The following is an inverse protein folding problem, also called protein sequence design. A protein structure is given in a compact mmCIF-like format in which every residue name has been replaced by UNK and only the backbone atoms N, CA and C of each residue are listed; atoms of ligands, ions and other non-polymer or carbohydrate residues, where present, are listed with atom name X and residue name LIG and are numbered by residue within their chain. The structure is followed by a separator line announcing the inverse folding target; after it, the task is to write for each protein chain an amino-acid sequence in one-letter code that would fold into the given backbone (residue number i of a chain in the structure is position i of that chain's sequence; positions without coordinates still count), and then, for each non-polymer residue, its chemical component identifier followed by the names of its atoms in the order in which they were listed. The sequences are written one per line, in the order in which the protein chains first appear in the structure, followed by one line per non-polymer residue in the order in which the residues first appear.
data_IF_737580047918
#
_entry.id   IF_737580047918
#
_cell.length_a   1.000
_cell.length_b   1.000
_cell.length_c   1.000
_cell.angle_alpha   90.00
_cell.angle_beta   90.00
_cell.angle_gamma   90.00
#
_symmetry.space_group_name_H-M   'P 1'
#
loop_
_entity.id
_entity.type
_entity.pdbx_description
1 polymer ?
#
# COMPACT_ATOMS: atom_id res chain seq x y z
N UNK A 1 -16.19 1.04 18.54
CA UNK A 1 -16.10 2.85 17.42
C UNK A 1 -14.73 2.28 17.41
N UNK A 2 -14.28 1.79 16.26
CA UNK A 2 -12.50 1.87 16.11
C UNK A 2 -12.18 2.88 14.78
N UNK A 3 -12.22 4.14 15.75
CA UNK A 3 -11.15 5.52 14.77
C UNK A 3 -10.44 5.12 14.94
N UNK A 4 -10.21 4.42 13.36
CA UNK A 4 -8.58 4.21 12.78
C UNK A 4 -8.53 5.09 11.72
N UNK A 5 -8.29 6.28 12.25
CA UNK A 5 -7.88 7.05 10.94
C UNK A 5 -6.97 6.56 9.89
N UNK A 6 -7.51 6.81 9.19
CA UNK A 6 -6.59 5.70 7.78
C UNK A 6 -5.59 6.45 7.50
N UNK A 7 -5.71 8.10 7.71
CA UNK A 7 -4.28 9.01 7.71
C UNK A 7 -3.53 8.20 8.46
N UNK A 8 -3.51 8.19 9.71
CA UNK A 8 -2.54 7.55 10.72
C UNK A 8 -2.05 5.96 9.67
N UNK A 9 -2.79 5.48 9.94
CA UNK A 9 -2.73 4.12 9.17
C UNK A 9 -1.78 4.32 8.12
N UNK A 10 -1.99 4.82 7.08
CA UNK A 10 -0.81 5.50 6.16
C UNK A 10 0.44 5.24 6.48
N UNK A 11 0.48 6.80 7.77
CA UNK A 11 1.93 6.64 7.76
C UNK A 11 2.43 6.09 8.64
N UNK A 12 1.95 5.05 9.60
CA UNK A 12 2.47 3.80 9.89
C UNK A 12 3.42 2.97 8.68
N UNK A 13 2.72 2.76 7.52
CA UNK A 13 2.88 2.07 6.96
C UNK A 13 4.16 2.59 6.16
N UNK A 14 4.26 3.98 6.06
CA UNK A 14 5.39 4.28 5.22
C UNK A 14 6.59 4.24 6.31
N UNK A 15 6.30 4.53 7.47
CA UNK A 15 7.34 4.36 8.69
C UNK A 15 7.82 3.04 8.68
N UNK A 16 7.32 2.09 8.49
CA UNK A 16 7.62 0.66 8.53
C UNK A 16 8.42 0.30 7.24
N UNK A 17 7.89 0.88 5.78
CA UNK A 17 8.81 0.51 4.34
C UNK A 17 9.96 1.72 4.75
N UNK A 18 9.71 2.69 5.17
CA UNK A 18 11.48 3.57 5.50
C UNK A 18 12.39 3.05 6.39
N UNK A 19 11.64 2.16 7.09
CA UNK A 19 12.52 1.19 7.97
C UNK A 19 13.01 0.07 7.47
N UNK A 20 12.59 -0.17 6.39
CA UNK A 20 12.81 -1.67 5.64
C UNK A 20 12.33 -2.73 6.00
N UNK A 21 11.12 -2.86 7.20
CA UNK A 21 10.54 -3.50 8.00
C UNK A 21 9.09 -4.01 7.08
N UNK A 22 9.12 -5.23 6.42
CA UNK A 22 7.77 -5.79 6.13
C UNK A 22 7.62 -4.76 4.70
N UNK A 23 8.45 -4.25 3.95
CA UNK A 23 7.71 -3.42 2.84
C UNK A 23 6.63 -4.42 2.09
N UNK A 24 6.81 -5.40 2.10
CA UNK A 24 5.79 -6.02 1.16
C UNK A 24 4.25 -5.93 1.71
N UNK A 25 3.97 -6.38 2.89
CA UNK A 25 2.91 -6.03 3.52
C UNK A 25 2.37 -4.76 3.68
N UNK A 26 3.77 -4.09 4.37
CA UNK A 26 3.07 -2.68 4.51
C UNK A 26 2.42 -2.06 3.28
N UNK A 27 2.89 -2.42 2.15
CA UNK A 27 2.25 -1.17 0.86
C UNK A 27 1.16 -2.22 0.34
N UNK A 28 0.52 -3.40 1.09
CA UNK A 28 -0.66 -3.74 0.41
C UNK A 28 -1.47 -3.27 1.35
N UNK A 29 -0.98 -3.13 3.12
CA UNK A 29 -1.74 -2.52 3.50
C UNK A 29 -2.47 -1.25 3.56
N UNK A 30 -1.41 -0.53 3.12
CA UNK A 30 -1.79 0.55 2.82
C UNK A 30 -2.25 1.04 1.83
N UNK A 31 -2.17 0.19 0.53
CA UNK A 31 -2.94 0.27 -0.93
C UNK A 31 -4.36 0.11 -0.35
N UNK A 32 -4.86 -1.43 0.12
CA UNK A 32 -5.78 -1.31 0.90
C UNK A 32 -6.69 0.03 1.63
N UNK A 33 -5.70 0.64 2.98
CA UNK A 33 -6.61 1.46 3.17
C UNK A 33 -6.59 2.65 2.51
N UNK A 34 -5.79 3.04 1.21
CA UNK A 34 -6.05 4.24 0.66
C UNK A 34 -6.88 3.92 -0.82
N UNK A 35 -7.47 2.81 -0.78
CA UNK A 35 -8.62 2.42 -2.09
C UNK A 35 -9.76 2.66 -1.05
N UNK A 36 -9.90 2.47 0.26
CA UNK A 36 -10.96 2.95 0.86
C UNK A 36 -11.44 4.12 1.30
N UNK A 37 -10.30 4.76 1.34
CA UNK A 37 -10.25 6.79 1.24
C UNK A 37 -10.90 7.47 0.41
N UNK A 38 -10.89 6.65 -1.24
CA UNK A 38 -11.31 6.74 -2.37
C UNK A 38 -9.91 7.59 -2.93
N UNK A 39 -8.55 6.94 -2.61
CA UNK A 39 -7.44 7.92 -3.05
C UNK A 39 -6.83 6.23 -3.89
N UNK A 40 -7.01 6.02 -4.86
CA UNK A 40 -6.36 5.16 -5.71
C UNK A 40 -5.68 5.55 -6.35
N UNK A 41 -5.18 7.09 -7.07
CA UNK A 41 -3.80 7.25 -7.84
C UNK A 41 -3.20 7.18 -6.92
N UNK A 42 -3.28 7.56 -6.06
CA UNK A 42 -1.67 7.83 -4.37
C UNK A 42 -1.51 6.13 -4.46
N UNK A 43 -2.81 5.49 -4.53
CA UNK A 43 -1.80 3.67 -4.26
C UNK A 43 -1.42 3.46 -5.35
N UNK A 44 -1.98 3.99 -6.41
CA UNK A 44 -1.07 3.32 -7.62
C UNK A 44 0.43 3.68 -7.81
N UNK A 45 0.58 5.27 -7.35
CA UNK A 45 2.10 5.54 -7.72
C UNK A 45 2.92 5.34 -6.63
N UNK A 46 2.36 5.33 -5.04
CA UNK A 46 2.78 4.41 -3.98
C UNK A 46 3.64 3.32 -4.55
N UNK A 47 2.51 2.22 -5.33
CA UNK A 47 3.04 0.44 -5.25
C UNK A 47 4.06 0.75 -6.85
N UNK A 48 3.76 1.69 -7.66
CA UNK A 48 4.82 1.71 -8.73
C UNK A 48 6.15 2.36 -8.13
N UNK A 49 6.12 2.84 -7.38
CA UNK A 49 7.45 3.65 -7.04
C UNK A 49 8.24 2.43 -6.07
N UNK A 50 7.35 1.88 -5.41
CA UNK A 50 8.54 0.88 -4.41
C UNK A 50 7.87 -0.56 -4.77
N UNK A 51 7.54 -0.81 -6.01
CA UNK A 51 7.78 -2.14 -6.68
C UNK A 51 9.17 -2.31 -6.88
N UNK A 52 10.11 -2.14 -6.87
CA UNK A 52 11.74 -2.07 -7.47
C UNK A 52 12.06 -2.51 -6.04
N UNK A 53 11.41 -2.19 -4.82
CA UNK A 53 11.80 -2.41 -3.37
C UNK A 53 10.87 -4.26 -2.87
N UNK A 54 10.09 -4.18 -3.70
CA UNK A 54 9.15 -5.73 -3.30
C UNK A 54 9.67 -7.00 -3.91
N UNK A 55 9.66 -7.99 -3.03
CA UNK A 55 10.06 -9.24 -3.38
C UNK A 55 9.08 -9.75 -4.70
N UNK A 56 9.42 -10.40 -5.84
CA UNK A 56 8.76 -11.23 -6.54
C UNK A 56 7.16 -11.75 -6.33
N UNK A 57 7.44 -12.35 -5.40
CA UNK A 57 6.28 -12.97 -4.25
C UNK A 57 4.81 -12.03 -4.08
N UNK A 58 5.56 -10.35 -3.92
CA UNK A 58 4.54 -9.28 -3.82
C UNK A 58 4.46 -8.87 -5.12
N UNK A 59 5.18 -8.66 -5.92
CA UNK A 59 4.82 -8.65 -7.30
C UNK A 59 3.46 -8.64 -7.51
N UNK A 60 3.29 -10.49 -7.74
CA UNK A 60 1.80 -11.03 -8.28
C UNK A 60 1.06 -10.43 -6.91
N UNK A 61 0.56 -9.97 -5.64
CA UNK A 61 -0.28 -9.59 -5.04
C UNK A 61 -0.40 -8.43 -5.44
N UNK A 62 0.45 -7.04 -6.13
CA UNK A 62 0.31 -5.58 -6.04
C UNK A 62 -0.06 -5.56 -7.33
N UNK A 63 0.34 -6.50 -8.32
CA UNK A 63 -0.62 -6.19 -9.88
C UNK A 63 -1.82 -6.62 -9.14
N UNK A 64 -2.17 -7.54 -8.71
CA UNK A 64 -3.77 -8.10 -8.73
C UNK A 64 -4.39 -6.56 -7.84
N UNK A 65 -3.92 -6.28 -6.73
CA UNK A 65 -4.74 -4.69 -6.47
C UNK A 65 -4.24 -3.75 -7.51
N UNK A 66 -3.17 -3.95 -8.26
CA UNK A 66 -2.83 -2.58 -8.97
C UNK A 66 -4.78 -2.27 -10.09
N UNK A 67 -4.64 -4.15 -10.49
CA UNK A 67 -5.65 -4.15 -11.29
C UNK A 67 -7.50 -3.83 -10.40
N UNK A 68 -7.70 -4.25 -9.03
CA UNK A 68 -8.58 -3.66 -8.24
C UNK A 68 -8.65 -1.94 -8.03
N UNK A 69 -7.85 -1.47 -8.09
CA UNK A 69 -7.54 -0.29 -8.10
C UNK A 69 -7.96 0.65 -9.59
N UNK A 70 -7.99 0.22 -10.63
CA UNK A 70 -8.24 0.52 -11.63
C UNK A 70 -9.66 0.27 -12.15
N UNK A 71 -10.04 -0.49 -11.62
CA UNK A 71 -11.58 -1.11 -11.47
C UNK A 71 -12.36 0.01 -10.84
#
# INVERSE_FOLDING_TARGET
MVDKDPDRSIALFWAAINAGDRVDSALKDMAIVMKQQNRAEEAIEAIKSLRCKCSESAQESLDNILLDLYK
#
